data_IF_057369159993
#
_entry.id   IF_057369159993
#
_cell.length_a   1.000
_cell.length_b   1.000
_cell.length_c   1.000
_cell.angle_alpha   90.00
_cell.angle_beta   90.00
_cell.angle_gamma   90.00
#
_symmetry.space_group_name_H-M   'P 1'
#
loop_
_entity.id
_entity.type
_entity.pdbx_description
1 polymer ?
#
# COMPACT_ATOMS: atom_id res chain seq x y z
N UNK A 1 19.93 -22.03 3.12
CA UNK A 1 21.09 -21.49 1.68
C UNK A 1 20.60 -20.91 1.23
N UNK A 2 21.09 -20.15 0.41
CA UNK A 2 20.64 -19.60 -0.87
C UNK A 2 20.01 -20.89 -2.36
N UNK A 3 21.04 -21.61 -2.20
CA UNK A 3 20.47 -23.09 -3.00
C UNK A 3 19.09 -23.80 -2.80
N UNK A 4 18.87 -23.58 -1.78
CA UNK A 4 17.51 -23.84 -1.10
C UNK A 4 16.60 -23.47 -1.48
N UNK A 5 16.83 -22.12 -2.01
CA UNK A 5 15.40 -21.17 -2.67
C UNK A 5 15.33 -21.50 -3.75
N UNK A 6 16.12 -21.95 -4.54
CA UNK A 6 15.76 -21.92 -6.21
C UNK A 6 15.17 -23.55 -6.15
N UNK A 7 15.09 -24.40 -5.61
CA UNK A 7 14.34 -25.47 -5.08
C UNK A 7 12.68 -24.98 -5.37
N UNK A 8 12.43 -23.69 -4.79
CA UNK A 8 10.92 -23.81 -5.10
C UNK A 8 10.82 -22.18 -5.59
N UNK A 9 11.52 -21.24 -6.25
CA UNK A 9 11.57 -20.50 -7.43
C UNK A 9 12.19 -20.64 -8.59
N UNK A 10 11.94 -20.55 -9.65
CA UNK A 10 12.70 -20.77 -11.04
C UNK A 10 13.86 -19.68 -10.80
N UNK A 11 13.65 -18.09 -10.50
CA UNK A 11 14.59 -17.15 -10.30
C UNK A 11 14.03 -16.05 -9.24
N UNK A 12 15.14 -15.04 -8.94
CA UNK A 12 14.81 -14.21 -8.00
C UNK A 12 13.42 -12.91 -8.30
N UNK A 13 12.88 -13.16 -9.38
CA UNK A 13 11.80 -12.31 -9.72
C UNK A 13 10.48 -12.94 -9.41
N UNK A 14 10.43 -14.54 -9.53
CA UNK A 14 9.36 -15.24 -8.99
C UNK A 14 9.55 -15.32 -7.52
N UNK A 15 10.32 -15.05 -6.83
CA UNK A 15 10.71 -14.79 -5.34
C UNK A 15 10.26 -13.44 -5.21
N UNK A 16 10.72 -12.39 -5.48
CA UNK A 16 10.52 -10.82 -5.41
C UNK A 16 8.22 -11.21 -5.36
N UNK A 17 7.92 -11.27 -7.06
CA UNK A 17 6.96 -11.54 -6.76
C UNK A 17 5.64 -12.31 -5.53
N UNK A 18 6.23 -13.50 -5.46
CA UNK A 18 5.85 -14.23 -4.07
C UNK A 18 6.01 -13.46 -3.12
N UNK A 19 6.94 -12.80 -2.47
CA UNK A 19 6.95 -11.68 -1.59
C UNK A 19 6.33 -10.65 -1.69
N UNK A 20 5.66 -9.86 -2.58
CA UNK A 20 4.74 -9.01 -2.49
C UNK A 20 3.59 -9.33 -2.68
N UNK A 21 3.63 -10.47 -3.23
CA UNK A 21 1.85 -10.89 -3.11
C UNK A 21 1.75 -11.27 -1.82
N UNK A 22 2.50 -11.90 -1.19
CA UNK A 22 2.22 -12.37 0.29
C UNK A 22 2.21 -10.56 1.20
N UNK A 23 2.45 -10.03 0.79
CA UNK A 23 2.80 -8.77 1.77
C UNK A 23 1.20 -7.72 1.34
N UNK A 24 0.84 -7.79 0.11
CA UNK A 24 -0.47 -7.11 -0.21
C UNK A 24 -1.37 -7.71 0.61
N UNK A 25 -1.40 -8.94 0.17
CA UNK A 25 -2.45 -9.99 0.97
C UNK A 25 -2.45 -9.61 2.47
N UNK A 26 -1.45 -9.46 3.27
CA UNK A 26 -1.45 -9.34 4.61
C UNK A 26 -1.47 -7.63 4.55
N UNK A 27 -1.58 -7.00 4.10
CA UNK A 27 -1.86 -5.43 3.89
C UNK A 27 -3.51 -5.63 3.95
N UNK A 28 -4.38 -6.22 3.24
CA UNK A 28 -5.25 -6.59 2.86
C UNK A 28 -6.27 -7.00 4.44
N UNK A 29 -5.63 -7.92 4.79
CA UNK A 29 -6.08 -8.60 6.16
C UNK A 29 -6.12 -7.85 6.84
N UNK A 30 -4.76 -6.85 7.13
CA UNK A 30 -5.06 -5.64 8.82
C UNK A 30 -5.89 -4.71 8.25
N UNK A 31 -6.15 -4.30 6.95
CA UNK A 31 -7.26 -3.55 6.41
C UNK A 31 -8.61 -3.75 7.15
N UNK A 32 -9.25 -5.48 6.56
CA UNK A 32 -10.69 -5.74 6.90
C UNK A 32 -10.35 -5.91 8.42
N UNK A 33 -9.26 -6.40 9.24
CA UNK A 33 -9.58 -6.38 10.63
C UNK A 33 -9.58 -4.97 11.25
N UNK A 34 -9.01 -4.09 11.05
CA UNK A 34 -9.27 -3.16 11.37
C UNK A 34 -10.19 -1.93 11.02
N UNK A 35 -10.89 -2.16 10.45
CA UNK A 35 -12.19 -1.78 9.59
C UNK A 35 -13.42 -2.62 9.63
N UNK A 36 -13.21 -3.76 10.44
CA UNK A 36 -14.65 -4.50 10.94
C UNK A 36 -15.46 -4.06 11.54
N UNK A 37 -15.03 -2.99 12.99
CA UNK A 37 -15.93 -2.19 13.66
C UNK A 37 -15.88 -0.82 13.27
N UNK A 38 -15.37 -0.73 12.06
CA UNK A 38 -15.66 1.28 11.69
C UNK A 38 -16.71 1.19 11.30
N UNK A 39 -17.67 2.18 11.94
CA UNK A 39 -18.51 2.67 11.09
C UNK A 39 -18.76 4.16 10.48
N UNK A 40 -19.13 4.58 8.95
CA UNK A 40 -18.97 5.43 8.23
C UNK A 40 -17.63 5.16 7.01
N UNK A 41 -18.01 5.71 6.23
CA UNK A 41 -17.15 5.85 4.99
C UNK A 41 -15.38 6.50 5.24
N UNK A 42 -16.20 7.62 5.58
CA UNK A 42 -15.00 8.35 6.19
C UNK A 42 -13.47 8.09 7.19
N UNK A 43 -14.60 7.29 8.14
CA UNK A 43 -13.29 7.03 8.92
C UNK A 43 -12.51 5.71 8.78
N UNK A 44 -13.34 4.66 7.35
CA UNK A 44 -12.71 3.71 7.03
C UNK A 44 -11.61 4.51 6.51
N UNK A 45 -11.65 4.85 5.52
CA UNK A 45 -10.69 5.83 4.49
C UNK A 45 -9.24 6.64 5.41
N UNK A 46 -9.51 7.28 6.75
CA UNK A 46 -8.56 7.34 7.44
C UNK A 46 -7.92 6.24 8.18
N UNK A 47 -8.78 5.15 8.66
CA UNK A 47 -7.93 3.95 8.91
C UNK A 47 -7.16 3.43 8.12
N UNK A 48 -7.40 3.36 6.65
CA UNK A 48 -6.59 2.60 5.34
C UNK A 48 -5.48 3.90 5.35
N UNK A 49 -5.74 5.39 5.99
CA UNK A 49 -4.58 6.57 5.44
C UNK A 49 -3.59 5.52 6.62
N UNK A 50 -4.20 5.89 7.82
CA UNK A 50 -3.09 5.35 8.97
C UNK A 50 -2.76 4.19 8.87
N UNK A 51 -3.05 2.98 8.42
CA UNK A 51 -2.33 1.67 8.51
C UNK A 51 -1.04 1.81 7.29
N UNK A 52 -1.49 2.44 5.84
CA UNK A 52 -0.05 2.31 5.03
C UNK A 52 0.48 3.57 5.53
N UNK A 53 0.50 4.43 6.62
CA UNK A 53 1.34 5.87 6.85
C UNK A 53 1.89 5.24 7.80
N UNK A 54 1.65 4.25 8.59
CA UNK A 54 2.61 3.78 10.25
C UNK A 54 3.18 2.84 9.65
N UNK A 55 4.62 2.97 10.52
CA UNK A 55 5.48 1.85 10.49
C UNK A 55 5.12 0.50 10.77
N UNK A 56 5.66 -0.25 9.97
CA UNK A 56 5.19 -1.69 10.27
C UNK A 56 6.23 -1.64 11.25
N UNK A 57 5.92 -2.54 12.56
CA UNK A 57 6.49 -3.16 13.80
C UNK A 57 6.60 -4.81 13.49
N UNK A 58 7.50 -5.51 14.28
CA UNK A 58 7.35 -6.79 14.14
C UNK A 58 6.20 -7.12 15.24
N UNK A 59 5.38 -8.29 14.77
CA UNK A 59 4.42 -9.07 15.84
C UNK A 59 5.25 -10.23 15.86
N UNK A 60 5.26 -10.02 17.32
CA UNK A 60 5.93 -11.00 18.09
C UNK A 60 5.34 -12.31 18.24
N UNK A 61 3.62 -12.20 17.78
CA UNK A 61 3.28 -13.63 18.27
C UNK A 61 2.66 -14.41 16.84
N UNK A 62 3.71 -13.91 15.71
CA UNK A 62 3.80 -14.35 14.93
C UNK A 62 5.50 -14.52 13.96
N UNK A 63 5.64 -16.09 15.58
CA UNK A 63 7.18 -16.31 15.23
C UNK A 63 7.70 -16.95 14.06
N UNK A 64 7.56 -16.56 12.87
CA UNK A 64 7.77 -17.40 11.40
C UNK A 64 8.06 -16.19 10.55
N UNK A 65 7.50 -15.20 10.62
CA UNK A 65 7.77 -14.06 9.86
C UNK A 65 8.01 -12.53 10.29
N UNK A 66 9.02 -12.19 9.72
CA UNK A 66 9.59 -10.73 10.08
C UNK A 66 8.60 -9.88 9.22
N UNK A 67 7.97 -8.99 9.64
CA UNK A 67 6.62 -8.07 9.10
C UNK A 67 7.85 -6.84 8.46
N UNK A 68 8.25 -6.64 9.23
CA UNK A 68 9.22 -5.33 9.21
C UNK A 68 10.54 -5.52 8.06
N UNK A 69 11.11 -6.82 8.05
CA UNK A 69 11.99 -6.84 6.97
C UNK A 69 11.01 -7.05 5.70
N UNK A 70 10.07 -7.78 5.47
CA UNK A 70 9.48 -8.02 4.23
C UNK A 70 8.90 -6.75 3.66
N UNK A 71 7.92 -5.60 4.98
CA UNK A 71 7.45 -4.42 4.76
C UNK A 71 9.18 -3.64 3.92
N UNK A 72 10.66 -3.57 4.43
CA UNK A 72 11.32 -3.36 3.88
C UNK A 72 11.71 -3.62 2.47
N UNK A 73 11.41 -4.93 2.03
CA UNK A 73 12.10 -5.47 0.70
C UNK A 73 11.14 -4.90 -0.03
N UNK A 74 9.52 -5.04 0.18
CA UNK A 74 8.46 -4.00 -0.55
C UNK A 74 8.94 -3.03 -0.75
N UNK A 75 9.16 -2.11 0.16
CA UNK A 75 9.70 -0.29 -0.02
C UNK A 75 10.90 -0.17 -0.92
N UNK A 76 11.70 -1.18 -0.89
CA UNK A 76 12.79 -1.03 -1.70
C UNK A 76 13.02 -1.46 -3.30
N UNK A 77 12.49 -2.81 -3.21
CA UNK A 77 12.26 -3.93 -4.47
C UNK A 77 11.01 -3.96 -5.19
N UNK A 78 10.05 -3.61 -4.25
CA UNK A 78 8.53 -3.59 -5.06
C UNK A 78 8.29 -3.70 -6.54
N UNK A 79 8.78 -1.90 -6.41
CA UNK A 79 8.61 -1.46 -8.17
C UNK A 79 9.62 -2.67 -9.15
N UNK A 80 10.25 -3.11 -8.60
CA UNK A 80 10.46 -4.00 -9.85
C UNK A 80 9.98 -5.51 -10.21
N UNK A 81 8.80 -5.36 -9.06
CA UNK A 81 7.88 -6.28 -9.74
C UNK A 81 7.06 -5.99 -10.73
N UNK A 82 6.38 -5.24 -10.78
CA UNK A 82 5.60 -4.44 -12.70
C UNK A 82 6.61 -3.93 -13.33
N UNK A 83 7.50 -3.17 -13.33
CA UNK A 83 8.31 -2.57 -13.77
C UNK A 83 9.19 -3.55 -14.66
N UNK A 84 8.60 -4.56 -15.46
CA UNK A 84 9.46 -5.38 -16.15
C UNK A 84 8.98 -5.84 -17.76
N UNK A 85 9.27 -6.54 -18.56
CA UNK A 85 8.79 -7.12 -19.49
C UNK A 85 8.15 -8.05 -19.19
N UNK A 86 8.18 -8.87 -18.05
CA UNK A 86 6.64 -9.80 -17.60
C UNK A 86 5.52 -9.79 -17.37
N UNK A 87 5.47 -8.24 -16.96
CA UNK A 87 4.47 -7.93 -16.12
C UNK A 87 3.30 -8.17 -16.90
N UNK A 88 2.84 -8.53 -18.38
CA UNK A 88 1.33 -9.21 -18.90
C UNK A 88 1.53 -10.47 -18.71
N UNK A 89 2.37 -11.12 -18.56
CA UNK A 89 2.63 -12.56 -18.44
C UNK A 89 1.72 -12.61 -16.84
N UNK A 90 3.02 -12.02 -16.13
CA UNK A 90 2.63 -12.51 -14.47
C UNK A 90 1.18 -11.91 -14.09
N UNK A 91 0.40 -10.54 -15.03
CA UNK A 91 -0.66 -10.46 -14.41
C UNK A 91 -1.54 -11.31 -15.21
N UNK A 92 -1.47 -11.95 -15.99
CA UNK A 92 -2.51 -13.39 -16.15
C UNK A 92 -2.34 -14.37 -15.51
N UNK A 93 -1.20 -14.67 -15.10
CA UNK A 93 -0.90 -15.71 -13.89
C UNK A 93 -1.45 -15.14 -12.23
N UNK A 94 -1.97 -14.11 -12.24
CA UNK A 94 -3.17 -13.37 -11.04
C UNK A 94 -1.68 -13.13 -10.11
N UNK A 95 -0.48 -12.55 -10.40
CA UNK A 95 0.38 -12.26 -9.32
C UNK A 95 0.73 -11.14 -8.88
N UNK A 96 -0.48 -9.78 -9.25
CA UNK A 96 -1.12 -8.62 -8.83
C UNK A 96 -2.44 -8.85 -8.32
N UNK A 97 -3.06 -10.02 -7.73
CA UNK A 97 -4.24 -9.95 -8.01
C UNK A 97 -4.53 -9.45 -6.35
N UNK A 98 -3.61 -9.64 -4.94
CA UNK A 98 -3.90 -9.00 -3.93
C UNK A 98 -3.61 -7.61 -3.69
N UNK A 99 -2.93 -6.91 -5.02
CA UNK A 99 -2.98 -5.43 -4.54
C UNK A 99 -3.45 -5.16 -5.20
N UNK A 100 -4.46 -5.64 -6.30
CA UNK A 100 -5.63 -5.42 -7.03
C UNK A 100 -6.91 -5.19 -6.03
N UNK A 101 -7.07 -6.52 -4.59
CA UNK A 101 -7.89 -6.97 -3.92
C UNK A 101 -8.04 -5.75 -2.89
N UNK A 102 -7.02 -4.98 -2.55
CA UNK A 102 -6.83 -3.91 -1.55
C UNK A 102 -6.66 -2.58 -2.10
N UNK A 103 -6.33 -2.36 -3.43
CA UNK A 103 -7.17 -1.35 -3.96
C UNK A 103 -9.03 -1.22 -4.26
N UNK A 104 -9.03 -2.21 -4.22
CA UNK A 104 -11.32 -2.72 -4.83
C UNK A 104 -10.90 -1.93 -3.87
N UNK A 105 -10.74 -3.27 -2.44
CA UNK A 105 -11.43 -2.38 -0.81
C UNK A 105 -11.65 -1.16 -0.32
N UNK A 106 -10.10 -0.47 -0.94
CA UNK A 106 -10.16 1.11 -0.44
C UNK A 106 -10.96 1.82 -1.35
N UNK A 107 -11.11 1.27 -2.72
CA UNK A 107 -11.91 2.30 -3.61
C UNK A 107 -13.69 2.30 -3.61
N UNK A 108 -14.09 0.49 -2.65
CA UNK A 108 -15.25 0.55 -2.21
C UNK A 108 -16.00 1.73 -1.36
N UNK A 109 -14.76 2.31 0.01
CA UNK A 109 -15.04 2.94 1.15
C UNK A 109 -14.93 4.52 0.26
N UNK A 110 -13.80 4.86 -0.36
CA UNK A 110 -14.08 6.17 -1.76
C UNK A 110 -15.58 5.81 -2.26
N UNK A 111 -15.98 5.58 -2.79
CA UNK A 111 -17.12 4.79 -3.25
C UNK A 111 -18.76 5.56 -2.55
N UNK A 112 -18.35 5.12 -1.54
CA UNK A 112 -19.21 5.04 0.13
C UNK A 112 -19.13 6.35 0.68
N UNK A 113 -17.84 7.33 0.41
CA UNK A 113 -17.92 8.66 1.09
C UNK A 113 -18.68 9.26 -0.21
N UNK A 114 -18.23 9.29 -1.67
CA UNK A 114 -18.53 9.83 -2.26
C UNK A 114 -19.03 8.97 -3.81
N UNK A 115 -20.57 8.81 -3.99
CA UNK A 115 -20.84 7.98 -4.94
C UNK A 115 -20.45 8.89 -6.39
N UNK A 116 -20.19 9.60 -6.40
CA UNK A 116 -20.17 10.76 -7.60
C UNK A 116 -18.76 10.83 -8.32
N UNK A 117 -17.65 10.50 -7.52
CA UNK A 117 -16.52 10.81 -7.33
C UNK A 117 -15.64 9.51 -8.63
N UNK A 118 -15.37 9.95 -9.76
CA UNK A 118 -15.06 9.61 -11.36
C UNK A 118 -14.53 8.47 -11.22
N UNK A 119 -12.90 8.46 -10.51
CA UNK A 119 -11.51 7.50 -9.98
C UNK A 119 -11.34 6.78 -9.03
N UNK A 120 -12.64 6.31 -8.59
CA UNK A 120 -11.94 5.83 -6.62
C UNK A 120 -10.72 4.86 -6.86
N UNK A 121 -10.32 3.54 -8.00
CA UNK A 121 -9.56 3.12 -8.36
C UNK A 121 -8.21 3.85 -8.22
N UNK A 122 -8.55 4.26 -9.16
CA UNK A 122 -7.10 5.39 -9.14
C UNK A 122 -6.52 5.87 -7.61
N UNK A 123 -7.45 6.76 -7.20
CA UNK A 123 -6.99 7.39 -6.26
C UNK A 123 -6.48 6.35 -4.81
N UNK A 124 -7.23 4.84 -4.81
CA UNK A 124 -6.80 4.40 -4.08
C UNK A 124 -5.65 3.88 -4.06
N UNK A 125 -5.08 3.32 -5.40
CA UNK A 125 -3.61 2.67 -6.00
C UNK A 125 -3.03 4.27 -5.07
N UNK A 126 -2.94 5.08 -5.98
CA UNK A 126 -2.32 6.47 -5.87
C UNK A 126 -2.03 6.65 -4.11
N UNK A 127 -2.98 6.56 -3.57
CA UNK A 127 -2.61 6.80 -2.06
C UNK A 127 -1.69 5.53 -1.68
N UNK A 128 -2.16 4.02 -2.26
CA UNK A 128 -0.62 3.46 -1.45
C UNK A 128 0.36 3.40 -2.02
N UNK A 129 0.80 4.11 -3.34
CA UNK A 129 1.88 4.11 -3.68
C UNK A 129 2.49 5.68 -3.45
N UNK A 130 1.26 6.43 -3.07
CA UNK A 130 2.39 7.72 -2.19
C UNK A 130 2.42 7.45 -0.66
N UNK A 131 1.72 6.56 0.20
CA UNK A 131 2.38 6.20 1.22
C UNK A 131 3.62 6.06 1.37
N UNK A 132 3.71 4.47 0.50
CA UNK A 132 4.89 4.35 0.29
C UNK A 132 6.14 5.12 0.15
N UNK A 133 5.92 5.87 -0.97
CA UNK A 133 7.10 6.63 -1.89
C UNK A 133 7.35 7.74 -1.00
N UNK A 134 6.78 8.19 0.07
CA UNK A 134 7.01 9.20 1.44
C UNK A 134 7.78 8.56 2.53
N UNK A 135 7.34 6.94 3.17
CA UNK A 135 8.75 6.62 3.65
C UNK A 135 9.59 6.47 3.26
N UNK A 136 9.84 6.07 1.88
CA UNK A 136 11.06 6.00 1.17
C UNK A 136 11.93 7.54 1.51
N UNK A 137 11.01 8.38 0.99
CA UNK A 137 11.79 9.77 0.84
C UNK A 137 12.20 10.09 2.20
N UNK A 138 11.67 9.67 3.41
CA UNK A 138 11.72 10.13 4.34
C UNK A 138 12.93 9.18 4.89
N UNK A 139 13.33 8.25 4.68
CA UNK A 139 14.40 7.80 5.00
C UNK A 139 15.81 7.88 4.49
N UNK A 140 15.67 8.32 2.85
CA UNK A 140 16.60 8.01 2.20
C UNK A 140 16.95 9.18 1.53
N UNK A 141 15.91 10.61 1.30
CA UNK A 141 16.11 11.71 0.92
C UNK A 141 15.94 12.75 1.41
N UNK A 142 16.56 13.11 2.92
CA UNK A 142 16.26 13.97 3.75
C UNK A 142 16.19 15.80 3.44
N UNK A 143 16.75 15.93 2.47
CA UNK A 143 16.81 17.43 1.80
C UNK A 143 15.29 17.83 1.45
N UNK A 144 14.79 16.52 0.79
CA UNK A 144 12.67 17.09 0.99
C UNK A 144 11.88 16.62 2.19
N UNK A 145 12.60 16.86 3.03
CA UNK A 145 12.16 17.06 4.44
C UNK A 145 12.46 18.75 4.65
N UNK A 146 11.06 19.57 4.45
CA UNK A 146 11.24 20.34 5.44
C UNK A 146 10.26 20.21 6.50
N UNK A 147 10.21 19.02 7.06
CA UNK A 147 9.08 19.00 8.29
C UNK A 147 10.04 18.23 9.41
N UNK A 148 9.59 18.53 10.60
CA UNK A 148 10.42 18.66 12.24
C UNK A 148 10.48 17.04 12.36
N UNK A 149 11.59 16.63 12.45
CA UNK A 149 12.50 15.11 12.94
C UNK A 149 11.51 14.36 13.65
N UNK A 150 10.50 15.03 14.51
CA UNK A 150 9.81 14.24 15.47
C UNK A 150 8.26 13.72 15.32
N UNK A 151 7.91 14.36 13.92
CA UNK A 151 6.38 13.74 13.76
C UNK A 151 6.11 13.33 12.73
N UNK A 152 7.31 12.66 11.87
CA UNK A 152 6.76 12.25 10.39
C UNK A 152 5.75 11.54 9.86
N UNK A 153 5.62 10.46 10.88
CA UNK A 153 3.93 9.46 10.59
C UNK A 153 3.04 10.38 10.24
N UNK A 154 2.51 11.04 11.34
CA UNK A 154 1.33 11.97 11.46
C UNK A 154 1.53 13.12 9.98
N UNK A 155 2.70 13.40 9.87
CA UNK A 155 2.89 14.56 8.52
C UNK A 155 2.41 14.11 7.68
N UNK A 156 2.95 12.79 7.63
CA UNK A 156 1.96 11.82 6.35
C UNK A 156 0.26 11.55 6.25
N UNK A 157 0.55 11.27 7.24
CA UNK A 157 -0.95 11.30 7.40
C UNK A 157 -1.81 11.88 7.17
N UNK A 158 -1.55 13.29 8.08
CA UNK A 158 -2.13 13.84 7.11
C UNK A 158 -2.37 14.93 5.98
N UNK A 159 -0.86 14.72 5.39
CA UNK A 159 -0.77 14.50 3.85
C UNK A 159 -1.49 14.07 3.02
N UNK A 160 -1.64 12.83 3.34
CA UNK A 160 -2.85 11.01 2.77
C UNK A 160 -4.19 12.31 2.91
N UNK A 161 -4.45 12.09 4.25
CA UNK A 161 -6.00 12.71 4.40
C UNK A 161 -6.31 14.20 3.50
N UNK A 162 -5.33 15.62 3.32
CA UNK A 162 -5.53 16.56 2.50
C UNK A 162 -5.51 15.76 0.76
N UNK A 163 -4.60 15.24 0.31
CA UNK A 163 -4.95 15.08 -1.04
C UNK A 163 -5.75 13.61 -1.30
N UNK A 164 -6.45 12.97 -0.62
CA UNK A 164 -7.45 12.32 -0.67
C UNK A 164 -8.79 12.81 -0.73
N UNK A 165 -8.92 13.39 0.56
CA UNK A 165 -10.67 14.01 0.88
C UNK A 165 -9.91 15.14 -0.22
N UNK A 166 -9.15 16.08 -0.33
CA UNK A 166 -9.29 17.47 -1.42
C UNK A 166 -9.54 16.61 -3.02
N UNK A 167 -9.06 15.66 -3.33
CA UNK A 167 -9.30 14.95 -4.43
C UNK A 167 -10.74 14.29 -4.57
N UNK A 168 -11.39 14.06 -3.41
CA UNK A 168 -12.80 13.83 -3.88
C UNK A 168 -14.07 14.98 -3.85
N UNK A 169 -13.69 15.57 -3.06
CA UNK A 169 -14.61 17.18 -2.78
C UNK A 169 -14.56 18.18 -3.68
N UNK A 170 -13.61 17.59 -4.58
CA UNK A 170 -13.24 18.65 -5.63
C UNK A 170 -14.55 18.95 -6.58
N UNK A 171 -15.64 19.64 -6.64
CA UNK A 171 -16.62 19.30 -7.83
C UNK A 171 -16.43 18.59 -9.34
N UNK A 172 -16.74 17.95 -9.77
CA UNK A 172 -16.48 17.72 -11.24
C UNK A 172 -17.10 18.87 -12.53
N UNK A 173 -16.01 19.42 -12.58
CA UNK A 173 -16.29 20.13 -13.84
C UNK A 173 -17.43 19.45 -14.42
N UNK A 174 -18.40 20.11 -14.44
CA UNK A 174 -19.68 19.80 -15.49
C UNK A 174 -19.18 20.40 -16.80
N UNK A 175 -19.27 19.56 -18.01
CA UNK A 175 -18.92 19.25 -19.52
C UNK A 175 -20.28 20.51 -19.94
#
# INVERSE_FOLDING_TARGET
>A
TEAGIYRYFENKHRLLLYLVDWYWSWQEYRLLQETKNVTGPKTKIQTAIRLLATKVEDDISTGHINEKLLHNIVMSEGAKSWLTKHVEADNKDKLFQPFKDLCARIAEFIKAYNPKYAFPFSLSSTMIEMAHSQHFYMQHLPSMKKLKKKKNEEDIIRFLEQMVFGAMDCPAKSK
#
